data_IF_854914010935
#
_entry.id   IF_854914010935
#
_cell.length_a   1.000
_cell.length_b   1.000
_cell.length_c   1.000
_cell.angle_alpha   90.00
_cell.angle_beta   90.00
_cell.angle_gamma   90.00
#
_symmetry.space_group_name_H-M   'P 1'
#
loop_
_entity.id
_entity.type
_entity.pdbx_description
1 polymer ?
#
# COMPACT_ATOMS: atom_id res chain seq x y z
N UNK A 1 -19.50 0.68 -18.70
CA UNK A 1 -18.21 -0.42 -18.28
C UNK A 1 -18.10 -1.15 -16.95
N UNK A 2 -18.12 -0.11 -16.08
CA UNK A 2 -18.03 -0.17 -14.46
C UNK A 2 -19.10 -1.14 -13.99
N UNK A 3 -20.07 -0.60 -14.58
CA UNK A 3 -22.08 -1.67 -14.45
C UNK A 3 -21.87 -2.23 -14.66
N UNK A 4 -20.81 -3.08 -15.12
CA UNK A 4 -21.29 -4.83 -15.86
C UNK A 4 -20.27 -5.47 -14.97
N UNK A 5 -19.83 -5.05 -13.95
CA UNK A 5 -19.34 -6.11 -12.87
C UNK A 5 -20.29 -6.44 -11.84
N UNK A 6 -21.00 -7.00 -11.34
CA UNK A 6 -22.05 -7.51 -10.54
C UNK A 6 -20.69 -7.26 -8.96
N UNK A 7 -21.05 -6.41 -8.25
CA UNK A 7 -20.52 -5.47 -6.58
C UNK A 7 -21.35 -6.22 -5.88
N UNK A 8 -22.54 -6.10 -5.88
CA UNK A 8 -23.64 -6.72 -4.96
C UNK A 8 -23.62 -7.81 -4.33
N UNK A 9 -23.44 -8.64 -5.80
CA UNK A 9 -23.39 -10.04 -5.37
C UNK A 9 -22.12 -10.82 -5.23
N UNK A 10 -21.51 -10.99 -3.73
CA UNK A 10 -20.11 -11.77 -3.62
C UNK A 10 -19.55 -13.28 -4.77
N UNK A 11 -20.91 -13.92 -5.09
CA UNK A 11 -20.64 -15.03 -5.44
C UNK A 11 -20.57 -14.71 -7.01
N UNK A 12 -21.50 -13.99 -8.04
CA UNK A 12 -21.23 -12.92 -8.87
C UNK A 12 -19.43 -12.20 -9.03
N UNK A 13 -19.37 -11.58 -7.92
CA UNK A 13 -18.31 -10.96 -8.60
C UNK A 13 -16.95 -11.36 -8.08
N UNK A 14 -17.24 -13.16 -7.19
CA UNK A 14 -16.53 -13.71 -7.37
C UNK A 14 -15.56 -14.40 -8.64
N UNK A 15 -16.78 -14.96 -9.43
CA UNK A 15 -16.96 -15.55 -11.32
C UNK A 15 -16.00 -14.17 -12.36
N UNK A 16 -16.62 -12.71 -11.43
CA UNK A 16 -16.08 -11.89 -12.41
C UNK A 16 -14.78 -11.41 -12.39
N UNK A 17 -14.03 -10.81 -11.33
CA UNK A 17 -13.45 -10.07 -10.90
C UNK A 17 -12.04 -10.06 -11.69
N UNK A 18 -11.57 -11.80 -11.60
CA UNK A 18 -10.57 -11.68 -11.49
C UNK A 18 -10.17 -11.97 -13.22
N UNK A 19 -10.49 -10.52 -13.89
CA UNK A 19 -10.18 -10.10 -15.40
C UNK A 19 -9.74 -8.94 -15.57
N UNK A 20 -8.40 -9.25 -16.58
CA UNK A 20 -7.48 -7.35 -16.60
C UNK A 20 -8.54 -6.70 -17.26
N UNK A 21 -9.57 -7.36 -17.89
CA UNK A 21 -10.57 -5.97 -18.72
C UNK A 21 -11.74 -5.55 -17.64
N UNK A 22 -11.77 -6.32 -16.30
CA UNK A 22 -12.84 -5.57 -15.38
C UNK A 22 -11.83 -4.60 -14.73
N UNK A 23 -10.38 -5.17 -14.26
CA UNK A 23 -9.59 -4.16 -13.98
C UNK A 23 -8.62 -2.53 -14.79
N UNK A 24 -8.86 -2.89 -15.89
CA UNK A 24 -8.73 -1.60 -16.91
C UNK A 24 -10.15 -1.07 -17.09
N UNK A 25 -10.97 -1.57 -16.87
CA UNK A 25 -12.48 -1.04 -16.46
C UNK A 25 -12.63 0.07 -15.32
N UNK A 26 -12.40 -0.59 -14.03
CA UNK A 26 -12.28 -0.07 -13.23
C UNK A 26 -10.87 1.15 -12.98
N UNK A 27 -9.73 1.04 -13.50
CA UNK A 27 -9.05 2.17 -13.70
C UNK A 27 -9.51 3.37 -14.84
N UNK A 28 -10.48 2.53 -15.47
CA UNK A 28 -10.38 4.19 -16.53
C UNK A 28 -11.50 4.80 -16.00
N UNK A 29 -12.17 4.83 -14.74
CA UNK A 29 -12.64 5.88 -14.07
C UNK A 29 -11.94 6.94 -13.67
N UNK A 30 -10.67 6.32 -13.12
CA UNK A 30 -9.38 7.73 -12.50
C UNK A 30 -9.44 8.84 -13.79
N UNK A 31 -9.39 10.12 -12.54
CA UNK A 31 -8.62 11.62 -13.44
C UNK A 31 -8.53 11.07 -14.57
N UNK A 32 -8.30 11.81 -15.59
CA UNK A 32 -7.32 11.83 -17.00
C UNK A 32 -6.21 12.33 -16.95
N UNK A 33 -6.15 13.49 -15.89
CA UNK A 33 -4.76 13.99 -15.23
C UNK A 33 -3.93 13.12 -14.80
N UNK A 34 -4.79 11.84 -13.56
CA UNK A 34 -4.09 11.45 -13.11
C UNK A 34 -3.60 10.32 -13.62
N UNK A 35 -4.47 9.79 -14.48
CA UNK A 35 -4.01 8.52 -15.99
C UNK A 35 -2.81 9.29 -16.60
N UNK A 36 -2.56 10.26 -16.94
CA UNK A 36 -1.19 10.85 -17.95
C UNK A 36 -0.30 10.80 -16.99
N UNK A 37 -0.30 11.23 -15.77
CA UNK A 37 0.65 11.54 -14.91
C UNK A 37 1.45 9.93 -14.68
N UNK A 38 0.19 8.73 -14.03
CA UNK A 38 0.83 7.70 -13.86
C UNK A 38 1.70 7.07 -15.50
N UNK A 39 1.46 7.38 -16.76
CA UNK A 39 1.65 7.01 -17.40
C UNK A 39 3.37 7.60 -17.68
N UNK A 40 3.26 8.71 -17.43
CA UNK A 40 4.98 9.61 -17.72
C UNK A 40 5.46 9.87 -16.66
N UNK A 41 5.10 9.49 -15.11
CA UNK A 41 6.12 9.16 -14.45
C UNK A 41 6.45 7.79 -13.49
N UNK A 42 5.49 6.93 -14.15
CA UNK A 42 5.57 5.57 -14.10
C UNK A 42 6.05 4.53 -14.92
N UNK A 43 5.52 5.27 -16.09
CA UNK A 43 5.82 4.41 -17.41
C UNK A 43 4.92 2.76 -17.79
N UNK A 44 3.53 3.52 -17.37
CA UNK A 44 2.43 1.95 -17.15
C UNK A 44 1.14 2.25 -17.67
N UNK A 45 0.62 1.81 -18.78
CA UNK A 45 -0.53 2.11 -19.73
C UNK A 45 -1.74 1.21 -18.49
N UNK A 46 -2.98 1.44 -18.61
CA UNK A 46 -4.09 1.33 -18.14
C UNK A 46 -3.58 -0.45 -17.94
N UNK A 47 -3.57 -0.86 -19.49
CA UNK A 47 -3.25 -2.16 -19.51
C UNK A 47 -2.36 -3.14 -18.96
N UNK A 48 -1.25 -2.29 -18.89
CA UNK A 48 0.22 -2.73 -18.01
C UNK A 48 -0.57 -2.61 -17.29
N UNK A 49 -1.43 -1.79 -16.36
CA UNK A 49 -1.21 -1.95 -14.37
C UNK A 49 -2.75 -3.05 -14.54
N UNK A 50 -3.61 -3.18 -15.02
CA UNK A 50 -4.39 -4.32 -15.23
C UNK A 50 -4.35 -5.36 -15.02
N UNK A 51 -2.62 -6.04 -16.20
CA UNK A 51 -2.36 -6.81 -16.20
C UNK A 51 -1.39 -7.45 -14.77
N UNK A 52 -0.80 -6.21 -14.40
CA UNK A 52 0.01 -6.08 -13.01
C UNK A 52 -0.66 -6.67 -11.71
N UNK A 53 -2.01 -5.97 -11.77
CA UNK A 53 -2.98 -6.14 -10.58
C UNK A 53 -3.23 -7.78 -10.92
N UNK A 54 -3.93 -7.98 -12.04
CA UNK A 54 -4.13 -9.76 -12.41
C UNK A 54 -3.52 -10.52 -12.45
N UNK A 55 -1.44 -10.06 -12.03
CA UNK A 55 -0.61 -10.87 -11.91
C UNK A 55 -0.36 -11.16 -10.43
N UNK A 56 -0.92 -10.26 -9.77
CA UNK A 56 -0.99 -9.92 -7.99
C UNK A 56 -2.51 -10.36 -7.34
N UNK A 57 -3.50 -10.48 -7.67
CA UNK A 57 -4.68 -11.21 -7.46
C UNK A 57 -4.59 -12.31 -6.25
N UNK A 58 -3.78 -13.09 -6.59
CA UNK A 58 -3.50 -14.38 -5.47
C UNK A 58 -3.08 -13.48 -4.22
N UNK A 59 -2.54 -12.46 -4.28
CA UNK A 59 -1.91 -11.58 -2.60
C UNK A 59 -2.93 -10.93 -1.97
N UNK A 60 -4.13 -11.33 -2.51
CA UNK A 60 -5.04 -9.87 -2.44
C UNK A 60 -6.31 -10.60 -2.14
N UNK A 61 -7.27 -9.76 -0.96
CA UNK A 61 -8.74 -10.72 -0.40
C UNK A 61 -9.46 -9.50 -1.65
N UNK A 62 -10.41 -10.96 -2.10
CA UNK A 62 -11.64 -10.46 -2.96
C UNK A 62 -12.59 -9.10 -2.45
N UNK A 63 -12.18 -8.90 -1.06
CA UNK A 63 -13.40 -8.29 -0.35
C UNK A 63 -12.60 -6.76 -0.59
N UNK A 64 -11.18 -6.84 -0.71
CA UNK A 64 -10.67 -5.24 -0.99
C UNK A 64 -10.48 -4.75 -2.29
N UNK A 65 -11.17 -5.88 -3.39
CA UNK A 65 -11.10 -5.53 -4.92
C UNK A 65 -12.48 -5.06 -5.18
N UNK A 66 -13.85 -6.01 -4.23
CA UNK A 66 -14.76 -5.76 -4.39
C UNK A 66 -15.44 -4.28 -4.03
N UNK A 67 -14.73 -3.80 -2.51
CA UNK A 67 -14.95 -2.53 -2.11
C UNK A 67 -13.94 -1.19 -3.06
N UNK A 68 -12.97 -1.45 -3.17
CA UNK A 68 -12.07 -1.02 -4.12
C UNK A 68 -13.03 -0.58 -5.12
N UNK A 69 -13.75 -1.64 -5.97
CA UNK A 69 -14.43 -1.10 -7.03
C UNK A 69 -15.66 -0.55 -7.00
N UNK A 70 -16.08 -1.06 -5.95
CA UNK A 70 -17.71 -0.09 -5.64
C UNK A 70 -17.43 1.37 -5.43
N UNK A 71 -16.18 1.39 -4.36
CA UNK A 71 -15.98 3.17 -4.20
C UNK A 71 -15.85 3.75 -5.09
N UNK A 72 -15.09 3.36 -6.59
CA UNK A 72 -14.88 4.23 -7.91
C UNK A 72 -15.79 4.35 -8.08
N UNK A 73 -17.01 3.53 -8.70
CA UNK A 73 -17.97 3.57 -9.21
C UNK A 73 -18.81 5.07 -8.69
N UNK A 74 -18.93 4.31 -7.34
CA UNK A 74 -19.83 5.06 -6.59
C UNK A 74 -19.12 6.81 -6.91
N UNK A 75 -18.04 7.25 -6.61
CA UNK A 75 -17.11 8.15 -6.81
C UNK A 75 -17.07 8.96 -8.16
N UNK A 76 -16.99 8.05 -9.16
CA UNK A 76 -17.26 8.46 -10.54
C UNK A 76 -18.73 8.77 -11.11
N UNK A 77 -19.87 8.26 -10.51
CA UNK A 77 -20.78 8.81 -10.21
C UNK A 77 -21.21 10.04 -9.98
N UNK A 78 -21.01 9.48 -8.33
CA UNK A 78 -21.07 11.31 -8.02
C UNK A 78 -20.10 12.66 -8.37
N UNK A 79 -19.42 12.36 -9.18
CA UNK A 79 -18.49 13.49 -9.51
C UNK A 79 -17.50 14.26 -8.70
N UNK A 80 -17.20 13.08 -7.87
CA UNK A 80 -16.38 13.17 -6.17
C UNK A 80 -14.75 13.46 -6.82
N UNK A 81 -14.66 14.79 -6.19
CA UNK A 81 -13.29 15.23 -6.53
C UNK A 81 -12.47 14.74 -5.87
N UNK A 82 -11.09 14.69 -6.55
CA UNK A 82 -9.93 13.71 -5.61
C UNK A 82 -8.58 14.55 -5.91
N UNK A 83 -7.86 14.80 -4.90
CA UNK A 83 -6.65 15.24 -5.14
C UNK A 83 -5.25 14.20 -5.00
N UNK A 84 -4.18 14.08 -5.49
CA UNK A 84 -2.71 13.20 -5.32
C UNK A 84 -1.48 13.85 -5.13
N UNK A 85 -1.14 13.32 -4.53
CA UNK A 85 0.62 13.62 -4.43
C UNK A 85 1.20 13.50 -6.04
N UNK A 86 2.32 14.26 -6.29
CA UNK A 86 2.79 14.56 -7.78
C UNK A 86 3.65 13.12 -7.91
N UNK A 87 3.14 12.60 -8.80
CA UNK A 87 3.74 11.21 -9.03
C UNK A 87 5.56 11.06 -8.93
N UNK A 88 5.52 12.37 -9.46
CA UNK A 88 7.55 12.78 -9.55
C UNK A 88 8.55 12.19 -8.63
N UNK A 89 7.71 13.00 -7.39
CA UNK A 89 7.92 12.49 -5.59
C UNK A 89 7.32 11.24 -5.08
N UNK A 90 6.56 10.41 -5.71
CA UNK A 90 6.03 9.23 -5.32
C UNK A 90 6.61 7.93 -6.91
N UNK A 91 7.54 8.09 -7.13
CA UNK A 91 8.66 6.80 -8.55
C UNK A 91 8.44 5.72 -7.70
N UNK A 92 8.42 5.52 -6.27
CA UNK A 92 8.41 4.34 -5.74
C UNK A 92 7.23 3.78 -5.38
N UNK A 93 6.48 4.55 -5.36
CA UNK A 93 5.18 4.06 -4.58
C UNK A 93 4.62 2.96 -5.27
N UNK A 94 4.54 2.98 -6.60
CA UNK A 94 3.43 1.42 -6.82
C UNK A 94 4.37 0.29 -6.71
N UNK A 95 5.92 0.40 -6.56
CA UNK A 95 6.69 -0.85 -5.88
C UNK A 95 6.76 -1.09 -4.36
N UNK A 96 6.10 -0.20 -3.76
CA UNK A 96 6.12 -0.06 -2.38
C UNK A 96 5.07 -1.39 -1.83
N UNK A 97 4.05 -1.27 -2.81
CA UNK A 97 2.58 -1.68 -2.67
C UNK A 97 2.70 -3.18 -3.09
N UNK A 98 1.77 -4.06 -2.27
CA UNK A 98 1.27 -5.55 -3.09
C UNK A 98 1.17 -5.34 -3.97
N UNK A 99 -0.30 -4.92 -4.66
CA UNK A 99 -1.31 -4.84 -5.54
C UNK A 99 -1.13 -3.14 -6.30
N UNK A 100 -1.75 -3.03 -7.47
CA UNK A 100 -1.62 -1.62 -7.75
C UNK A 100 -2.70 -1.04 -7.53
N UNK A 101 -4.20 -1.62 -7.01
CA UNK A 101 -4.89 -1.04 -6.09
C UNK A 101 -4.77 -0.09 -4.67
N UNK A 102 -4.00 -0.82 -3.99
CA UNK A 102 -3.13 -0.38 -2.97
C UNK A 102 -2.64 0.57 -2.98
N UNK A 103 -1.73 0.56 -4.06
CA UNK A 103 -0.58 1.93 -4.64
C UNK A 103 -1.92 3.42 -5.12
N UNK A 104 -2.58 3.07 -6.32
CA UNK A 104 -3.30 3.92 -6.38
C UNK A 104 -4.17 4.45 -5.09
N UNK A 105 -5.19 3.81 -4.33
CA UNK A 105 -6.25 4.13 -3.37
C UNK A 105 -5.60 4.87 -2.49
N UNK A 106 -4.02 4.41 -1.99
CA UNK A 106 -2.88 5.27 -1.16
C UNK A 106 -2.43 6.58 -1.41
N UNK A 107 -3.00 6.99 -2.87
CA UNK A 107 -2.84 7.67 -3.53
C UNK A 107 -3.80 8.93 -3.48
N UNK A 108 -4.78 8.77 -3.25
CA UNK A 108 -5.84 9.84 -3.93
C UNK A 108 -6.34 10.03 -2.46
N UNK A 109 -6.26 11.31 -2.44
CA UNK A 109 -6.86 12.21 -1.07
C UNK A 109 -7.90 12.99 -1.40
N UNK A 110 -8.97 13.51 -0.05
CA UNK A 110 -9.55 14.53 -0.19
C UNK A 110 -8.83 15.82 0.09
N UNK A 111 -9.53 16.51 -1.31
CA UNK A 111 -8.97 17.80 -1.48
C UNK A 111 -8.93 18.78 -0.67
N UNK A 112 -9.90 18.85 0.46
CA UNK A 112 -10.09 19.61 1.39
C UNK A 112 -9.29 19.49 2.68
N UNK A 113 -8.05 18.34 2.26
CA UNK A 113 -7.29 18.14 3.43
C UNK A 113 -5.92 18.01 2.84
N UNK A 114 -6.01 18.24 1.61
CA UNK A 114 -4.36 18.59 1.33
C UNK A 114 -3.71 19.89 1.62
N UNK A 115 -2.23 19.28 1.93
CA UNK A 115 -1.22 20.36 2.19
C UNK A 115 -0.08 20.15 1.86
N UNK A 116 0.90 20.98 1.30
CA UNK A 116 2.59 20.29 0.53
C UNK A 116 2.51 19.02 0.16
N UNK A 117 1.61 18.98 -0.56
CA UNK A 117 1.59 17.28 -1.77
C UNK A 117 1.19 15.58 -0.56
N UNK A 118 0.32 16.10 0.22
CA UNK A 118 0.10 15.28 1.19
C UNK A 118 -1.63 15.84 1.63
N UNK A 119 -2.03 14.90 1.82
CA UNK A 119 -3.58 14.92 2.18
C UNK A 119 -3.97 13.57 3.32
N UNK A 120 -5.33 13.64 3.67
CA UNK A 120 -5.91 12.43 3.85
C UNK A 120 -6.52 12.30 2.61
N UNK A 121 -6.78 10.60 2.78
CA UNK A 121 -7.35 9.90 2.36
C UNK A 121 -8.83 9.98 2.89
N UNK A 122 -9.82 9.28 1.62
CA UNK A 122 -11.25 8.79 1.86
C UNK A 122 -10.94 8.06 2.76
N UNK A 123 -11.98 7.45 4.10
CA UNK A 123 -12.18 6.86 4.69
C UNK A 123 -12.37 5.17 4.35
N UNK A 124 -13.75 5.84 3.38
CA UNK A 124 -14.31 4.96 2.82
C UNK A 124 -13.74 3.75 1.89
N UNK A 125 -12.71 4.91 1.40
CA UNK A 125 -11.72 4.10 0.22
C UNK A 125 -10.42 2.53 1.11
N UNK A 126 -10.74 1.73 0.05
CA UNK A 126 -9.98 0.52 1.73
C UNK A 126 -8.65 0.92 1.17
N UNK A 127 -7.51 0.78 2.42
CA UNK A 127 -6.09 1.27 2.13
C UNK A 127 -4.96 -0.10 1.66
N UNK A 128 -4.19 0.08 0.55
CA UNK A 128 -3.55 -0.60 0.17
C UNK A 128 -2.40 -1.55 1.11
N UNK A 129 -1.97 -2.72 1.19
CA UNK A 129 -0.99 -3.17 2.18
C UNK A 129 0.07 -2.88 1.08
N UNK A 130 1.51 -2.51 1.94
CA UNK A 130 2.60 -2.80 1.94
C UNK A 130 3.26 -4.24 1.51
N UNK A 131 4.29 -3.75 0.65
CA UNK A 131 5.23 -4.93 0.28
C UNK A 131 6.15 -5.40 1.74
N UNK A 132 6.17 -6.81 1.96
CA UNK A 132 6.98 -6.62 3.22
C UNK A 132 8.28 -6.87 2.80
N UNK A 133 8.59 -7.41 1.65
CA UNK A 133 9.97 -7.56 0.86
C UNK A 133 10.54 -6.42 0.57
N UNK A 134 10.21 -4.97 0.42
CA UNK A 134 10.38 -3.96 -0.53
C UNK A 134 10.91 -3.25 0.97
N UNK A 135 12.22 -2.59 0.62
CA UNK A 135 12.98 -2.27 1.82
C UNK A 135 12.48 -0.58 1.30
N UNK A 136 11.83 0.74 2.31
CA UNK A 136 11.16 1.94 1.68
C UNK A 136 12.32 2.43 3.04
N UNK A 137 13.06 3.66 2.67
CA UNK A 137 13.87 4.63 3.16
C UNK A 137 12.99 6.25 3.24
N UNK A 138 12.68 6.61 4.74
CA UNK A 138 12.30 7.81 4.55
C UNK A 138 13.51 8.91 5.37
N UNK A 139 14.04 10.13 4.38
CA UNK A 139 14.68 11.16 5.22
C UNK A 139 13.92 12.15 5.65
N UNK A 140 14.73 13.34 6.30
CA UNK A 140 13.99 14.32 6.41
C UNK A 140 14.01 15.18 4.92
N UNK A 141 13.96 15.20 3.90
CA UNK A 141 13.80 16.22 2.88
C UNK A 141 12.36 15.28 2.24
N UNK A 142 11.91 14.29 2.39
CA UNK A 142 10.70 13.33 2.19
C UNK A 142 9.42 14.00 2.47
N UNK A 143 8.49 14.13 1.83
CA UNK A 143 7.57 15.36 2.00
C UNK A 143 6.30 14.32 3.07
N UNK A 144 6.64 13.13 3.16
CA UNK A 144 5.93 11.80 4.14
C UNK A 144 6.79 12.00 5.34
N UNK A 145 7.67 12.23 5.82
CA UNK A 145 8.73 12.82 6.87
C UNK A 145 8.02 14.11 7.65
N UNK A 146 8.64 15.11 6.59
CA UNK A 146 8.05 16.36 6.85
C UNK A 146 6.02 16.75 7.54
N UNK A 147 5.46 15.60 6.43
CA UNK A 147 4.11 15.90 6.89
C UNK A 147 4.22 15.31 8.30
N UNK A 148 4.52 13.94 8.56
CA UNK A 148 4.52 13.33 10.15
C UNK A 148 5.07 13.96 10.97
N UNK A 149 6.05 14.97 10.81
CA UNK A 149 6.59 15.78 11.98
C UNK A 149 5.65 16.93 12.15
N UNK A 150 5.18 17.74 11.46
CA UNK A 150 4.27 18.73 11.61
C UNK A 150 3.10 18.04 11.99
N UNK A 151 2.27 17.40 11.75
CA UNK A 151 1.08 16.62 12.36
C UNK A 151 1.32 15.70 13.47
N UNK A 152 2.69 15.10 14.37
CA UNK A 152 2.44 14.27 15.59
C UNK A 152 2.26 15.24 16.87
N UNK A 153 2.40 16.69 16.38
CA UNK A 153 1.49 17.37 17.34
C UNK A 153 0.30 17.30 18.23
N UNK A 154 -0.87 16.72 16.99
CA UNK A 154 -1.74 15.86 16.92
C UNK A 154 -2.31 15.49 17.93
N UNK A 155 -1.20 14.18 18.07
CA UNK A 155 -0.80 12.89 18.90
C UNK A 155 -1.37 13.29 20.54
N UNK A 156 -0.63 14.83 20.75
CA UNK A 156 -1.01 15.03 21.83
C UNK A 156 -1.93 15.93 22.38
N UNK A 157 -2.24 16.17 23.96
CA UNK A 157 -3.07 16.89 23.92
C UNK A 157 -2.59 17.21 25.45
N UNK A 158 -3.12 18.44 26.02
CA UNK A 158 -2.78 19.13 27.75
C UNK A 158 -3.89 18.17 28.50
N UNK A 159 -2.91 18.07 29.95
CA UNK A 159 -4.24 17.58 30.59
C UNK A 159 -4.48 18.43 31.65
N UNK A 160 -4.92 18.11 33.06
CA UNK A 160 -5.50 19.09 33.49
C UNK A 160 -4.47 20.11 34.53
N UNK A 161 -3.17 19.23 34.62
CA UNK A 161 -1.65 19.91 35.29
C UNK A 161 -1.42 21.01 33.75
N UNK A 162 -2.13 21.28 32.53
CA UNK A 162 -0.98 21.43 31.67
C UNK A 162 0.35 20.58 31.34
N UNK A 163 0.21 19.45 31.63
CA UNK A 163 1.54 19.17 30.92
C UNK A 163 0.28 18.14 29.81
N UNK A 164 1.82 17.93 28.43
CA UNK A 164 1.53 17.46 27.45
C UNK A 164 1.39 15.68 27.62
N UNK A 165 0.65 15.17 27.09
CA UNK A 165 0.28 13.98 27.40
C UNK A 165 -0.43 13.48 25.94
N UNK A 166 -0.19 11.85 25.13
CA UNK A 166 -0.52 11.41 24.04
C UNK A 166 -2.19 11.03 24.57
N UNK A 167 -2.80 11.22 23.60
CA UNK A 167 -4.04 11.04 22.98
C UNK A 167 -4.19 9.52 23.18
N UNK A 168 -5.57 9.20 23.23
CA UNK A 168 -5.48 7.70 22.87
C UNK A 168 -4.97 6.52 21.80
N UNK A 169 -4.49 5.73 22.00
CA UNK A 169 -3.62 5.03 21.08
C UNK A 169 -4.77 4.90 19.55
N UNK A 170 -6.12 4.53 20.42
CA UNK A 170 -6.97 4.43 19.00
C UNK A 170 -7.35 5.45 18.18
N UNK A 171 -7.39 6.41 18.55
CA UNK A 171 -7.36 8.09 18.13
C UNK A 171 -5.88 8.18 17.24
N UNK A 172 -5.11 7.76 17.44
CA UNK A 172 -3.45 8.04 16.97
C UNK A 172 -4.00 7.07 15.80
N UNK A 173 -3.91 6.01 16.09
CA UNK A 173 -4.36 4.77 14.64
C UNK A 173 -4.90 5.50 13.62
N UNK A 174 -6.89 5.91 14.48
CA UNK A 174 -7.52 6.46 13.54
C UNK A 174 -6.95 7.63 12.50
N UNK A 175 -6.15 8.68 12.72
CA UNK A 175 -5.20 9.67 12.29
C UNK A 175 -4.36 9.24 10.96
N UNK A 176 -3.35 8.28 11.85
CA UNK A 176 -2.12 7.58 10.63
C UNK A 176 -3.24 6.97 9.86
N UNK A 177 -4.38 6.25 9.80
CA UNK A 177 -4.85 5.28 8.56
C UNK A 177 -5.67 6.09 7.71
N UNK A 178 -6.13 7.49 8.35
CA UNK A 178 -6.41 8.44 7.31
C UNK A 178 -5.62 9.12 5.95
N UNK A 179 -3.91 8.94 6.81
CA UNK A 179 -2.80 9.32 6.12
C UNK A 179 -2.61 8.66 4.74
N UNK A 180 -2.27 9.48 3.55
CA UNK A 180 -1.91 9.47 2.68
C UNK A 180 -0.32 8.18 2.41
N UNK A 181 -0.10 7.85 1.43
CA UNK A 181 1.15 7.55 1.20
C UNK A 181 1.91 6.19 2.29
N UNK A 182 2.86 5.60 1.59
CA UNK A 182 3.39 4.52 2.46
C UNK A 182 3.81 4.72 3.74
N UNK A 183 4.40 5.53 4.36
CA UNK A 183 4.76 6.16 5.43
C UNK A 183 3.23 5.82 6.48
N UNK A 184 2.43 6.35 6.25
CA UNK A 184 1.23 6.43 7.40
C UNK A 184 1.18 4.70 7.12
N UNK A 185 1.07 3.83 6.28
CA UNK A 185 0.80 2.40 5.99
C UNK A 185 2.07 1.70 7.54
N UNK A 186 3.04 1.94 6.77
CA UNK A 186 4.38 1.43 7.75
C UNK A 186 4.21 1.68 9.32
N UNK A 187 3.64 3.08 9.91
CA UNK A 187 3.81 2.92 10.69
C UNK A 187 2.51 2.61 11.32
N UNK A 188 1.50 1.79 10.63
CA UNK A 188 0.52 1.43 11.07
C UNK A 188 0.56 -0.16 11.92
N UNK A 189 1.42 -0.49 10.54
CA UNK A 189 1.95 -2.18 10.25
C UNK A 189 3.18 -1.91 12.28
N UNK A 190 3.84 -0.93 11.91
CA UNK A 190 5.18 -0.90 13.07
C UNK A 190 4.25 -0.25 14.25
N UNK A 191 3.38 0.11 14.71
CA UNK A 191 2.65 0.54 16.18
C UNK A 191 2.05 -0.28 16.78
N UNK A 192 2.13 -1.62 15.99
CA UNK A 192 2.26 -3.04 16.93
C UNK A 192 3.88 -3.56 17.12
N UNK A 193 4.51 -2.56 17.10
CA UNK A 193 5.65 -3.57 17.54
C UNK A 193 6.88 -1.57 17.62
N UNK A 194 6.46 -1.12 18.78
CA UNK A 194 7.47 0.08 19.19
C UNK A 194 8.15 0.48 18.66
N UNK A 195 7.59 2.24 18.82
CA UNK A 195 8.47 3.49 18.21
C UNK A 195 9.79 3.20 18.97
N UNK A 196 10.99 3.50 18.02
CA UNK A 196 11.96 4.12 18.61
C UNK A 196 12.98 4.96 17.92
N UNK A 197 13.61 5.60 18.32
CA UNK A 197 14.34 6.70 17.70
C UNK A 197 15.69 6.07 17.87
N UNK A 198 16.76 6.03 17.14
CA UNK A 198 18.12 6.05 16.96
C UNK A 198 19.01 7.31 16.23
N UNK A 199 19.73 7.66 17.29
CA UNK A 199 20.61 8.83 16.90
C UNK A 199 21.80 8.56 16.50
N UNK A 200 21.89 8.13 15.28
CA UNK A 200 23.04 8.11 14.80
C UNK A 200 24.33 8.63 14.88
N UNK A 201 25.84 8.72 15.20
CA UNK A 201 26.81 9.17 14.81
C UNK A 201 27.22 9.72 13.94
N UNK A 202 26.38 10.03 12.83
CA UNK A 202 26.30 10.65 11.69
C UNK A 202 26.48 12.17 11.82
N UNK A 203 26.84 13.33 10.45
CA UNK A 203 26.82 14.57 11.34
C UNK A 203 25.39 15.23 10.58
N UNK A 204 24.45 15.11 11.61
CA UNK A 204 22.96 15.83 11.44
C UNK A 204 22.03 15.74 10.71
N UNK A 205 21.99 14.32 10.15
CA UNK A 205 20.59 13.74 9.25
C UNK A 205 20.16 12.50 10.43
N UNK A 206 18.96 12.75 10.77
CA UNK A 206 17.85 12.02 11.47
C UNK A 206 17.24 10.91 10.37
N UNK A 207 17.59 9.58 10.52
CA UNK A 207 17.13 8.50 9.59
C UNK A 207 15.58 8.09 10.48
N UNK A 208 14.77 7.82 9.93
CA UNK A 208 13.72 6.91 10.40
C UNK A 208 13.79 5.57 9.47
N UNK A 209 14.32 4.12 10.59
CA UNK A 209 14.26 2.91 9.76
C UNK A 209 12.94 2.53 10.04
N UNK A 210 12.39 1.68 9.48
CA UNK A 210 10.82 1.00 9.90
C UNK A 210 11.14 -0.69 9.11
N UNK A 211 11.18 -1.64 9.81
CA UNK A 211 11.37 -2.77 9.44
C UNK A 211 9.70 -3.42 9.53
N UNK A 212 8.90 -3.81 8.59
CA UNK A 212 7.56 -4.49 8.65
C UNK A 212 8.38 -6.12 8.78
N UNK A 213 7.44 -6.23 9.99
CA UNK A 213 7.64 -7.27 10.13
C UNK A 213 6.48 -8.26 10.04
N UNK A 214 6.75 -9.77 9.06
CA UNK A 214 5.75 -10.62 8.82
C UNK A 214 5.02 -11.34 10.05
N UNK A 215 5.48 -11.55 10.65
CA UNK A 215 4.87 -11.84 11.90
C UNK A 215 3.22 -11.08 12.45
N UNK A 216 2.42 -11.61 12.04
CA UNK A 216 1.02 -11.55 12.81
C UNK A 216 0.65 -11.76 13.77
N UNK A 217 0.37 -10.54 14.26
CA UNK A 217 0.32 -10.83 16.17
C UNK A 217 -0.06 -12.34 16.43
N UNK A 218 0.46 -13.17 17.25
CA UNK A 218 -0.81 -14.69 17.95
C UNK A 218 -1.87 -14.00 18.35
N UNK A 219 -2.46 -14.75 18.00
CA UNK A 219 -4.01 -14.55 18.70
C UNK A 219 -4.10 -14.31 19.90
N UNK A 220 -3.17 -14.64 20.74
CA UNK A 220 -3.22 -13.84 21.89
C UNK A 220 -2.85 -12.59 22.23
N UNK A 221 -1.94 -11.82 21.33
CA UNK A 221 -2.02 -10.32 21.55
C UNK A 221 -3.11 -9.88 20.20
N UNK A 222 -4.01 -10.83 19.30
CA UNK A 222 -5.49 -10.35 18.57
C UNK A 222 -6.22 -9.60 19.50
N UNK A 223 -6.52 -10.08 20.89
CA UNK A 223 -7.16 -9.59 21.83
C UNK A 223 -7.08 -8.11 22.33
N UNK A 224 -5.97 -8.08 22.58
CA UNK A 224 -5.74 -6.26 22.75
C UNK A 224 -5.54 -4.85 21.34
N UNK A 225 -5.54 -5.89 19.98
CA UNK A 225 -6.16 -5.20 19.16
C UNK A 225 -6.97 -5.69 17.87
N UNK A 226 -7.97 -4.98 18.26
CA UNK A 226 -9.31 -4.92 17.28
C UNK A 226 -8.75 -4.76 15.33
N UNK A 227 -9.18 -6.01 14.39
CA UNK A 227 -8.69 -5.87 13.37
C UNK A 227 -9.05 -4.89 12.45
N UNK A 228 -7.96 -3.90 12.06
CA UNK A 228 -8.29 -3.05 10.87
C UNK A 228 -9.68 -3.06 10.04
N UNK A 229 -9.47 -4.25 9.71
CA UNK A 229 -10.38 -4.72 8.44
C UNK A 229 -12.39 -5.03 8.77
N UNK A 230 -12.45 -4.59 10.77
CA UNK A 230 -13.63 -4.81 11.34
C UNK A 230 -13.76 -4.13 11.22
N UNK A 231 -13.61 -2.51 11.34
CA UNK A 231 -14.14 -1.42 11.75
C UNK A 231 -14.68 -1.02 10.79
N UNK A 232 -15.95 -1.47 10.74
CA UNK A 232 -17.49 -1.41 9.76
C UNK A 232 -18.00 0.16 11.11
N UNK A 233 -17.01 1.30 9.96
CA UNK A 233 -18.03 2.26 10.77
C UNK A 233 -19.81 2.45 10.18
N UNK A 234 -20.25 1.89 11.19
CA UNK A 234 -21.91 1.95 11.20
C UNK A 234 -22.10 3.80 11.25
N UNK A 235 -22.18 4.45 9.92
CA UNK A 235 -22.37 5.53 10.17
C UNK A 235 -23.65 5.65 9.41
N UNK A 236 -24.95 5.20 10.50
CA UNK A 236 -26.12 5.68 9.97
C UNK A 236 -26.41 6.93 9.15
N UNK A 237 -26.25 7.35 7.85
CA UNK A 237 -26.92 8.25 7.02
C UNK A 237 -28.62 8.20 7.79
N UNK A 238 -29.02 9.33 8.35
CA UNK A 238 -30.28 9.49 8.33
C UNK A 238 -31.12 9.73 6.50
N UNK A 239 -31.26 8.77 5.72
CA UNK A 239 -32.43 8.69 4.67
C UNK A 239 -33.10 9.40 4.92
N UNK A 240 -33.35 10.87 5.01
CA UNK A 240 -34.48 11.96 4.59
C UNK A 240 -35.51 10.82 3.19
N UNK A 241 -36.95 10.54 3.98
CA UNK A 241 -38.08 9.67 2.98
C UNK A 241 -38.09 11.10 2.21
N UNK A 242 -38.37 10.67 1.30
CA UNK A 242 -38.69 11.23 -0.06
C UNK A 242 -39.58 10.13 -0.62
N UNK A 243 -40.96 9.54 -0.64
CA UNK A 243 -41.60 9.35 -1.18
C UNK A 243 -42.02 10.01 -3.04
N UNK A 244 -40.88 9.65 -4.09
CA UNK A 244 -42.35 10.01 -5.43
C UNK A 244 -42.02 8.82 -6.04
N UNK A 245 -43.44 8.16 -5.70
CA UNK A 245 -44.00 6.79 -6.61
C UNK A 245 -43.83 7.88 -8.09
N UNK A 246 -43.60 6.49 -8.97
CA UNK A 246 -43.90 6.76 -10.49
C UNK A 246 -44.06 5.12 -11.10
N UNK A 247 -44.78 5.64 -11.94
CA UNK A 247 -45.55 3.94 -12.19
C UNK A 247 -44.67 2.90 -13.63
N UNK A 248 -44.98 1.53 -13.42
CA UNK A 248 -45.21 0.81 -14.08
C UNK A 248 -45.72 0.69 -15.68
N UNK A 249 -44.50 0.55 -16.59
CA UNK A 249 -44.93 0.13 -17.96
C UNK A 249 -43.54 -0.83 -18.67
N UNK A 250 -44.17 -2.01 -18.85
CA UNK A 250 -43.16 -2.87 -18.88
C UNK A 250 -42.82 -3.16 -20.52
N UNK A 251 -42.26 -3.64 -20.50
CA UNK A 251 -41.50 -4.21 -22.59
C UNK A 251 -41.39 -5.56 -22.28
N UNK A 252 -42.34 -6.53 -23.45
CA UNK A 252 -41.68 -7.45 -23.20
C UNK A 252 -40.36 -7.96 -24.00
N UNK A 253 -40.11 -9.31 -24.00
CA UNK A 253 -39.71 -10.23 -24.62
C UNK A 253 -38.95 -10.18 -25.84
N UNK A 254 -37.63 -10.66 -25.85
CA UNK A 254 -36.80 -10.96 -27.52
C UNK A 254 -35.53 -11.74 -26.89
N UNK A 255 -36.34 -13.38 -26.74
CA UNK A 255 -35.52 -14.68 -27.70
C UNK A 255 -33.66 -14.75 -27.66
N UNK A 256 -33.47 -15.91 -26.73
CA UNK A 256 -32.42 -16.48 -27.50
C UNK A 256 -31.16 -16.54 -28.48
N UNK A 257 -29.99 -16.30 -27.94
CA UNK A 257 -28.90 -16.93 -29.17
C UNK A 257 -28.12 -17.46 -28.17
N UNK A 258 -27.83 -18.85 -28.51
CA UNK A 258 -26.72 -19.72 -28.00
C UNK A 258 -25.33 -19.69 -28.20
N UNK A 259 -24.49 -19.13 -27.81
CA UNK A 259 -22.94 -18.79 -27.13
C UNK A 259 -22.65 -20.08 -26.43
N UNK A 260 -22.30 -21.24 -27.07
CA UNK A 260 -21.28 -22.44 -26.50
C UNK A 260 -19.80 -22.25 -27.27
N UNK A 261 -19.20 -21.88 -26.65
CA UNK A 261 -17.76 -21.64 -26.27
C UNK A 261 -17.01 -22.29 -25.33
N UNK A 262 -17.37 -23.68 -25.86
CA UNK A 262 -16.30 -24.94 -24.97
C UNK A 262 -14.58 -24.27 -25.20
N UNK A 263 -14.06 -24.75 -24.17
CA UNK A 263 -11.96 -24.58 -24.19
C UNK A 263 -11.62 -25.41 -25.00
N UNK A 264 -10.91 -24.64 -25.57
CA UNK A 264 -10.14 -25.28 -27.08
C UNK A 264 -8.67 -25.45 -26.53
N UNK A 265 -8.63 -27.35 -26.48
CA UNK A 265 -7.45 -27.74 -26.06
C UNK A 265 -6.05 -27.39 -26.21
N UNK A 266 -5.36 -26.50 -25.98
CA UNK A 266 -4.22 -26.43 -26.76
C UNK A 266 -3.02 -27.41 -25.88
N UNK A 267 -3.05 -28.41 -27.04
CA UNK A 267 -1.53 -29.17 -26.73
C UNK A 267 -0.29 -29.04 -27.35
N UNK A 268 0.64 -28.20 -26.74
CA UNK A 268 2.01 -27.97 -27.59
C UNK A 268 2.91 -28.46 -26.33
N UNK A 269 4.29 -29.30 -26.74
CA UNK A 269 5.03 -29.16 -25.98
C UNK A 269 6.03 -28.32 -25.13
N UNK A 270 5.75 -28.29 -24.11
CA UNK A 270 6.61 -27.31 -23.17
C UNK A 270 7.82 -27.67 -23.14
N UNK A 271 8.42 -27.07 -23.82
CA UNK A 271 10.19 -27.07 -24.21
C UNK A 271 10.65 -26.13 -22.46
N UNK A 272 10.85 -27.03 -21.56
CA UNK A 272 11.73 -26.22 -20.23
C UNK A 272 13.10 -26.13 -20.96
N UNK A 273 13.45 -24.82 -21.15
CA UNK A 273 14.92 -24.08 -21.06
C UNK A 273 14.77 -22.41 -21.74
N UNK A 274 14.70 -21.61 -20.50
CA UNK A 274 15.40 -20.36 -20.85
C UNK A 274 16.45 -20.43 -20.28
N UNK A 275 17.67 -20.42 -20.81
CA UNK A 275 18.88 -20.48 -19.72
C UNK A 275 19.15 -19.20 -19.84
N UNK A 276 19.43 -18.47 -18.59
CA UNK A 276 20.11 -17.05 -18.30
C UNK A 276 20.47 -17.21 -16.79
N UNK A 277 21.53 -18.38 -17.17
CA UNK A 277 22.76 -18.26 -15.82
C UNK A 277 23.94 -18.29 -17.44
N UNK A 278 25.23 -17.73 -16.29
CA UNK A 278 26.68 -17.49 -16.51
C UNK A 278 27.08 -16.40 -17.60
N UNK A 279 27.23 -15.37 -16.82
CA UNK A 279 28.14 -14.48 -16.86
C UNK A 279 29.12 -14.70 -16.02
N UNK A 280 30.39 -15.70 -16.60
CA UNK A 280 31.64 -15.13 -16.00
C UNK A 280 32.34 -14.02 -16.70
N UNK A 281 32.96 -13.55 -16.00
CA UNK A 281 33.97 -12.37 -16.54
C UNK A 281 35.25 -12.69 -15.44
N UNK A 282 36.37 -13.51 -16.04
CA UNK A 282 37.56 -13.75 -15.59
C UNK A 282 38.74 -13.24 -16.55
N UNK A 283 39.43 -11.92 -16.25
CA UNK A 283 40.91 -12.58 -16.81
C UNK A 283 40.99 -11.60 -17.58
N UNK A 284 41.49 -9.90 -17.48
CA UNK A 284 42.13 -9.35 -17.74
C UNK A 284 43.15 -9.21 -16.79
N UNK A 285 45.03 -9.40 -17.25
CA UNK A 285 45.58 -9.51 -15.91
C UNK A 285 46.47 -8.16 -16.05
N UNK A 286 47.14 -7.73 -14.98
CA UNK A 286 48.04 -7.13 -14.37
C UNK A 286 48.05 -5.32 -14.75
N UNK A 287 47.47 -4.87 -13.62
CA UNK A 287 48.13 -3.25 -13.54
C UNK A 287 47.93 -3.24 -11.93
N UNK A 288 49.21 -2.73 -11.69
CA UNK A 288 49.21 -2.67 -10.13
C UNK A 288 48.52 -1.91 -9.12
N UNK A 289 48.32 -2.54 -8.57
CA UNK A 289 47.63 -2.12 -6.96
C UNK A 289 48.05 -0.65 -6.58
N UNK A 290 47.19 0.33 -6.85
CA UNK A 290 47.52 1.52 -5.38
C UNK A 290 45.94 2.10 -5.21
N UNK A 291 45.36 1.74 -3.75
CA UNK A 291 44.62 2.49 -2.94
C UNK A 291 43.19 2.74 -3.46
N UNK A 292 42.34 1.86 -2.56
CA UNK A 292 41.37 2.61 -2.28
C UNK A 292 40.43 1.06 -1.54
N UNK A 293 41.03 0.96 -0.25
CA UNK A 293 40.37 0.45 0.66
C UNK A 293 39.34 1.64 1.19
N UNK A 294 38.26 0.80 1.05
CA UNK A 294 37.24 1.29 1.75
C UNK A 294 37.05 1.30 3.91
N UNK A 295 37.41 2.46 4.33
CA UNK A 295 37.68 2.06 5.71
C UNK A 295 36.90 1.62 6.23
N UNK A 296 36.67 0.00 6.64
CA UNK A 296 36.24 -0.53 8.06
C UNK A 296 36.19 -0.31 9.16
N UNK A 297 34.58 0.59 9.58
CA UNK A 297 34.55 1.30 10.83
C UNK A 297 34.69 -0.17 11.10
N UNK A 298 35.40 -0.23 12.42
CA UNK A 298 36.06 -1.16 13.23
C UNK A 298 34.96 -1.87 14.35
N UNK A 299 33.52 -0.99 14.37
CA UNK A 299 33.11 -1.10 15.93
C UNK A 299 31.51 -1.66 15.51
N UNK A 300 31.25 -2.23 14.14
CA UNK A 300 29.82 -2.56 13.69
C UNK A 300 30.09 -3.97 14.32
N UNK A 301 28.74 -4.77 14.84
CA UNK A 301 28.66 -5.87 14.94
C UNK A 301 27.96 -6.16 13.92
N UNK A 302 28.03 -7.59 12.91
CA UNK A 302 27.00 -7.97 12.36
C UNK A 302 26.45 -8.92 12.77
N UNK A 303 25.14 -8.75 12.60
CA UNK A 303 23.72 -9.41 13.08
C UNK A 303 22.73 -9.99 11.84
N UNK A 304 23.52 -11.43 11.20
CA UNK A 304 23.40 -12.32 10.60
C UNK A 304 22.05 -12.91 10.24
N UNK A 305 20.53 -13.19 9.85
CA UNK A 305 19.61 -14.52 9.57
C UNK A 305 19.92 -14.43 8.42
N UNK A 306 18.71 -15.61 7.96
CA UNK A 306 18.59 -16.07 6.99
C UNK A 306 16.93 -14.87 7.10
N UNK A 307 16.46 -14.96 5.73
CA UNK A 307 14.72 -14.39 4.81
C UNK A 307 14.10 -15.06 5.85
N UNK A 308 13.82 -16.24 6.31
CA UNK A 308 12.85 -16.76 7.25
C UNK A 308 12.92 -16.38 8.80
N UNK A 309 13.93 -15.77 9.35
CA UNK A 309 14.27 -15.56 10.64
C UNK A 309 13.88 -13.76 11.03
N UNK A 310 13.79 -13.21 10.03
CA UNK A 310 13.74 -11.53 10.83
C UNK A 310 13.65 -11.08 11.44
N UNK A 311 12.60 -11.39 12.44
CA UNK A 311 11.84 -11.75 14.01
C UNK A 311 13.02 -11.59 14.89
N UNK A 312 14.06 -12.64 14.61
CA UNK A 312 14.71 -13.07 15.65
C UNK A 312 16.00 -12.47 15.54
N UNK A 313 16.53 -11.81 14.44
CA UNK A 313 17.88 -10.59 13.99
C UNK A 313 17.20 -9.50 14.01
N UNK A 314 16.16 -9.20 13.87
CA UNK A 314 15.65 -7.64 14.53
C UNK A 314 15.58 -7.62 15.84
N UNK A 315 15.12 -8.24 16.81
CA UNK A 315 15.35 -8.76 18.56
C UNK A 315 16.77 -8.77 18.63
N UNK A 316 17.03 -9.62 18.21
CA UNK A 316 18.90 -9.75 18.69
C UNK A 316 19.64 -8.07 18.43
N UNK A 317 19.52 -7.81 17.20
CA UNK A 317 19.90 -6.10 16.59
C UNK A 317 19.33 -5.14 17.68
N UNK A 318 17.63 -5.24 18.11
CA UNK A 318 17.60 -4.40 19.41
C UNK A 318 18.01 -4.84 20.65
N UNK A 319 18.55 -5.85 20.73
CA UNK A 319 19.21 -6.08 21.84
C UNK A 319 20.32 -5.72 22.35
N UNK A 320 21.34 -5.68 21.09
CA UNK A 320 22.21 -4.85 20.98
C UNK A 320 22.37 -3.91 21.01
N UNK A 321 21.49 -2.94 20.72
CA UNK A 321 21.16 -1.77 20.12
C UNK A 321 21.26 -0.97 21.38
N UNK A 322 20.18 -1.52 22.44
CA UNK A 322 19.78 -1.25 23.93
C UNK A 322 20.87 -1.32 24.73
N UNK A 323 22.05 -2.36 24.68
CA UNK A 323 22.95 -2.46 25.05
C UNK A 323 23.88 -1.49 24.84
N UNK A 324 23.95 -0.38 23.72
CA UNK A 324 24.74 0.88 23.45
C UNK A 324 25.82 0.37 21.90
N UNK A 325 25.35 -1.28 21.67
CA UNK A 325 26.13 -1.10 20.61
C UNK A 325 25.84 -0.63 19.22
N UNK A 326 26.85 -0.24 18.28
CA UNK A 326 26.15 -0.04 16.85
C UNK A 326 26.42 -1.68 15.97
N UNK A 327 25.43 -1.75 15.39
CA UNK A 327 25.24 -3.04 14.70
C UNK A 327 24.91 -2.84 13.21
N UNK A 328 25.46 -3.75 12.76
CA UNK A 328 25.16 -4.53 10.93
C UNK A 328 24.11 -5.15 10.44
N UNK A 329 22.99 -5.13 9.99
CA UNK A 329 22.03 -5.98 10.39
C UNK A 329 21.78 -6.32 8.35
#
# INVERSE_FOLDING_TARGET
MLNAIDVEDTISFVAQHDSPMHYAAALSVLPKELLKEIWHSWGQSLYTLSNRFHASTDAVSVRFVQKTIEWYREAAFANRQTCWASLDTAQNHLMSHKDVFGAINNLLYDPHTVQDDMGFRYRDLPPGKLRADFPMCFDSVNNQTRWLERHMKRWTTTNSLGKSVYIELTEIRRLINAWGGPLARLLLDSFCISLGTVELSLPSKKYYWFVAGESQPKDSQRWTFDSLDEFDDGLSIPTGHQDTGYEDTGYEDMVDEDMNGSPEDFVGPFQESNDYSHRKWDLLETGTSTGNSIPRKLNWIPVHGSSRGGSKVAAEAQELARAGYEVEV
#
